data_IF_761753646856
#
_entry.id   IF_761753646856
#
_cell.length_a   1.000
_cell.length_b   1.000
_cell.length_c   1.000
_cell.angle_alpha   90.00
_cell.angle_beta   90.00
_cell.angle_gamma   90.00
#
_symmetry.space_group_name_H-M   'P 1'
#
loop_
_entity.id
_entity.type
_entity.pdbx_description
1 polymer ?
#
# COMPACT_ATOMS: atom_id res chain seq x y z
N UNK A 1 -0.35 -8.85 -12.85
CA UNK A 1 -0.61 -7.92 -13.78
C UNK A 1 -0.03 -7.45 -14.62
N UNK A 2 0.12 -6.89 -15.46
CA UNK A 2 0.51 -6.95 -16.79
C UNK A 2 1.15 -4.81 -16.36
N UNK A 3 2.06 -5.24 -17.25
CA UNK A 3 2.85 -3.44 -17.73
C UNK A 3 3.43 -3.47 -19.19
N UNK A 4 2.76 -2.99 -19.92
CA UNK A 4 3.40 -2.52 -21.33
C UNK A 4 3.38 -0.91 -21.91
N UNK A 5 4.57 -0.70 -22.34
CA UNK A 5 4.97 0.35 -22.95
C UNK A 5 5.34 0.58 -24.48
N UNK A 6 5.81 1.08 -25.35
CA UNK A 6 6.07 1.33 -26.78
C UNK A 6 7.24 0.57 -26.59
N UNK A 7 8.68 0.72 -25.85
CA UNK A 7 10.08 0.09 -26.08
C UNK A 7 10.21 -1.58 -25.25
N UNK A 8 8.54 -2.22 -24.98
CA UNK A 8 8.61 -3.50 -24.69
C UNK A 8 8.26 -4.22 -25.83
N UNK A 9 8.66 -5.30 -26.85
CA UNK A 9 8.19 -6.24 -27.62
C UNK A 9 6.90 -7.09 -26.91
N UNK A 10 7.38 -7.31 -25.63
CA UNK A 10 5.94 -8.12 -25.46
C UNK A 10 5.24 -7.96 -23.64
N UNK A 11 4.27 -7.48 -23.06
CA UNK A 11 3.63 -6.74 -22.10
C UNK A 11 4.90 -7.90 -20.82
N UNK A 12 5.52 -6.92 -19.61
CA UNK A 12 5.58 -8.21 -18.68
C UNK A 12 4.77 -8.13 -17.93
N UNK A 13 5.22 -9.44 -17.61
CA UNK A 13 4.37 -10.06 -16.12
C UNK A 13 5.19 -9.34 -14.70
N UNK A 14 3.77 -8.86 -14.02
CA UNK A 14 4.24 -8.10 -12.84
C UNK A 14 3.54 -9.89 -11.85
N UNK A 15 4.15 -10.56 -10.81
CA UNK A 15 3.98 -10.91 -9.81
C UNK A 15 4.73 -10.88 -8.42
N UNK A 16 3.96 -11.16 -7.57
CA UNK A 16 4.48 -10.33 -6.47
C UNK A 16 5.47 -9.11 -6.16
N UNK A 17 6.62 -9.13 -5.99
CA UNK A 17 7.91 -8.14 -6.15
C UNK A 17 8.52 -8.98 -7.07
N UNK A 18 8.14 -7.27 -8.04
CA UNK A 18 8.90 -7.06 -9.35
C UNK A 18 9.68 -6.38 -9.56
N UNK A 19 11.36 -6.38 -9.85
CA UNK A 19 11.91 -5.33 -9.84
C UNK A 19 12.17 -5.23 -11.35
N UNK A 20 12.31 -3.95 -12.09
CA UNK A 20 12.38 -3.29 -13.25
C UNK A 20 13.11 -2.34 -13.36
N UNK A 21 14.97 -2.78 -13.86
CA UNK A 21 16.03 -2.13 -13.77
C UNK A 21 15.88 -1.23 -15.66
N UNK A 22 16.14 0.36 -15.33
CA UNK A 22 15.55 1.31 -16.68
C UNK A 22 17.24 1.20 -16.50
N UNK A 23 18.12 0.83 -17.72
CA UNK A 23 19.55 1.59 -17.52
C UNK A 23 19.30 3.04 -18.12
N UNK A 24 18.85 2.73 -19.17
CA UNK A 24 18.60 4.55 -19.94
C UNK A 24 18.12 5.06 -19.46
N UNK A 25 18.70 6.55 -19.12
CA UNK A 25 18.06 7.63 -17.87
C UNK A 25 17.06 8.58 -18.52
N UNK A 26 16.96 8.23 -20.21
CA UNK A 26 15.76 9.26 -20.83
C UNK A 26 14.71 8.26 -20.39
N UNK A 27 14.57 6.86 -21.07
CA UNK A 27 13.45 6.07 -20.66
C UNK A 27 13.58 6.05 -19.38
N UNK A 28 14.03 5.98 -18.54
CA UNK A 28 14.17 5.82 -16.96
C UNK A 28 13.15 6.85 -16.66
N UNK A 29 13.86 7.72 -16.92
CA UNK A 29 12.76 9.44 -16.59
C UNK A 29 11.37 9.31 -17.47
N UNK A 30 10.93 9.25 -18.75
CA UNK A 30 9.89 9.20 -19.20
C UNK A 30 9.26 8.34 -18.68
N UNK A 31 9.64 6.73 -18.38
CA UNK A 31 8.94 5.99 -17.40
C UNK A 31 7.94 6.78 -16.34
N UNK A 32 9.08 6.68 -15.41
CA UNK A 32 8.32 7.57 -14.03
C UNK A 32 7.39 8.80 -14.40
N UNK A 33 7.45 9.68 -15.50
CA UNK A 33 6.90 10.47 -15.89
C UNK A 33 5.46 10.12 -16.19
N UNK A 34 5.43 8.94 -17.34
CA UNK A 34 4.18 8.02 -17.80
C UNK A 34 3.35 7.75 -16.50
N UNK A 35 4.22 7.30 -15.10
CA UNK A 35 3.42 7.01 -14.16
C UNK A 35 2.49 7.41 -13.73
N UNK A 36 3.23 8.84 -13.34
CA UNK A 36 2.77 9.97 -12.63
C UNK A 36 1.27 10.39 -13.41
N UNK A 37 1.21 10.28 -14.55
CA UNK A 37 0.54 11.34 -15.95
C UNK A 37 -0.67 9.99 -16.51
N UNK A 38 -0.18 8.78 -15.61
CA UNK A 38 -1.16 7.46 -15.71
C UNK A 38 -2.85 7.59 -15.76
N UNK A 39 -3.17 7.23 -17.29
CA UNK A 39 -4.66 7.55 -17.14
C UNK A 39 -5.08 8.98 -18.19
N UNK A 40 -3.97 9.74 -18.52
CA UNK A 40 -4.13 10.69 -19.73
C UNK A 40 -3.68 9.73 -21.01
N UNK A 41 -3.63 10.33 -22.02
CA UNK A 41 -3.02 9.88 -22.93
C UNK A 41 -1.72 9.36 -23.42
N UNK A 42 -1.35 8.46 -22.84
CA UNK A 42 -0.11 8.19 -22.37
C UNK A 42 0.54 6.77 -22.99
N UNK A 43 1.89 6.54 -23.48
CA UNK A 43 2.49 5.13 -23.67
C UNK A 43 1.98 4.00 -22.56
N UNK A 44 1.63 4.52 -21.42
CA UNK A 44 2.28 3.25 -20.25
C UNK A 44 0.60 2.56 -20.36
N UNK A 45 0.46 1.03 -20.43
CA UNK A 45 -0.45 0.39 -20.15
C UNK A 45 -0.55 -0.23 -19.21
N UNK A 46 -1.24 -0.47 -18.07
CA UNK A 46 -0.98 -1.51 -16.99
C UNK A 46 -2.88 -2.19 -17.04
N UNK A 47 -2.38 -3.26 -17.17
CA UNK A 47 -3.54 -4.23 -17.38
C UNK A 47 -3.68 -5.53 -16.39
N UNK A 48 -4.83 -6.39 -16.18
CA UNK A 48 -4.89 -7.78 -15.90
C UNK A 48 -4.93 -8.52 -16.44
N UNK A 49 -5.18 -10.08 -16.51
CA UNK A 49 -4.84 -11.43 -16.79
C UNK A 49 -6.48 -11.36 -17.65
N UNK A 50 -7.09 -10.63 -17.65
CA UNK A 50 -8.24 -10.71 -18.68
C UNK A 50 -7.85 -9.67 -19.33
N UNK A 51 -6.95 -8.70 -19.43
CA UNK A 51 -6.77 -7.19 -20.51
C UNK A 51 -7.90 -6.02 -20.17
N UNK A 52 -7.70 -6.13 -18.55
CA UNK A 52 -8.91 -5.47 -18.28
C UNK A 52 -7.99 -3.89 -18.06
N UNK A 53 -7.61 -2.59 -18.32
CA UNK A 53 -6.85 -1.67 -17.95
C UNK A 53 -7.08 -1.19 -16.43
N UNK A 54 -5.97 -1.13 -15.94
CA UNK A 54 -5.84 -0.87 -14.37
C UNK A 54 -6.24 0.96 -13.94
N UNK A 55 -7.11 1.11 -13.26
CA UNK A 55 -7.52 2.36 -12.90
C UNK A 55 -6.03 3.44 -12.21
N UNK A 56 -6.69 4.25 -12.50
CA UNK A 56 -5.55 5.66 -11.88
C UNK A 56 -5.55 5.48 -10.42
N UNK A 57 -7.34 5.20 -9.86
CA UNK A 57 -7.21 5.38 -8.38
C UNK A 57 -7.09 3.62 -7.62
N UNK A 58 -6.20 2.90 -8.58
CA UNK A 58 -6.17 1.29 -8.22
C UNK A 58 -4.89 1.53 -8.17
N UNK A 59 -4.27 2.59 -8.55
CA UNK A 59 -2.51 2.57 -8.87
C UNK A 59 -1.58 3.43 -7.78
N UNK A 60 -0.92 2.97 -7.01
CA UNK A 60 -0.03 3.64 -6.30
C UNK A 60 1.58 3.98 -6.28
N UNK A 61 1.66 5.41 -6.37
CA UNK A 61 3.16 5.23 -6.91
C UNK A 61 3.67 6.24 -6.06
N UNK A 62 5.37 5.47 -4.85
CA UNK A 62 6.11 6.11 -4.24
C UNK A 62 6.95 6.68 -4.40
N UNK A 63 7.69 7.91 -4.79
CA UNK A 63 9.36 8.01 -4.77
C UNK A 63 9.66 8.38 -3.62
N UNK A 64 9.12 9.33 -2.83
CA UNK A 64 9.78 9.47 -1.17
C UNK A 64 8.64 9.07 -0.31
N UNK A 65 9.45 8.08 0.45
CA UNK A 65 9.28 6.71 1.48
C UNK A 65 8.96 7.67 2.46
N UNK A 66 9.53 8.90 3.15
CA UNK A 66 9.85 9.32 4.64
C UNK A 66 8.51 10.36 4.19
N UNK A 67 8.30 11.09 3.13
CA UNK A 67 6.94 12.23 2.79
C UNK A 67 5.70 11.58 2.94
N UNK A 68 5.58 10.33 2.96
CA UNK A 68 4.41 9.75 2.30
C UNK A 68 3.35 9.53 3.86
N UNK A 69 2.17 9.85 3.49
CA UNK A 69 1.57 10.20 4.78
C UNK A 69 1.15 9.07 4.81
N UNK A 70 0.93 8.10 5.69
CA UNK A 70 0.42 6.73 6.46
C UNK A 70 -0.43 6.86 6.35
N UNK A 71 -0.93 8.27 7.67
CA UNK A 71 -2.42 8.76 8.17
C UNK A 71 -2.69 9.59 7.10
N UNK A 72 -3.39 9.29 6.36
CA UNK A 72 -4.30 10.33 5.50
C UNK A 72 -5.52 9.93 6.05
N UNK A 73 -6.76 10.77 5.87
CA UNK A 73 -7.74 10.66 6.49
C UNK A 73 -8.65 9.46 5.12
N UNK A 74 -8.59 8.95 3.98
CA UNK A 74 -8.63 7.38 3.66
C UNK A 74 -8.15 6.47 4.38
N UNK A 75 -7.03 6.23 4.59
CA UNK A 75 -6.02 5.42 5.37
C UNK A 75 -6.73 4.74 6.81
N UNK A 76 -7.11 5.84 7.65
CA UNK A 76 -7.71 6.45 8.98
C UNK A 76 -8.93 5.41 9.01
N UNK A 77 -9.79 6.12 8.04
CA UNK A 77 -11.12 5.74 7.82
C UNK A 77 -11.22 4.08 7.95
N UNK A 78 -10.43 3.98 7.03
CA UNK A 78 -10.41 2.03 6.36
C UNK A 78 -9.97 1.10 7.84
N UNK A 79 -8.61 1.65 8.27
CA UNK A 79 -7.87 1.31 9.50
C UNK A 79 -9.16 1.77 10.86
N UNK A 80 -9.95 2.28 10.58
CA UNK A 80 -10.85 2.60 12.46
C UNK A 80 -12.24 1.64 11.58
N UNK A 81 -12.67 1.03 10.45
CA UNK A 81 -13.28 0.31 9.82
C UNK A 81 -13.05 -0.96 9.93
N UNK A 82 -11.93 -1.44 9.71
CA UNK A 82 -11.08 -2.71 10.28
C UNK A 82 -11.62 -3.35 11.51
N UNK A 83 -11.09 -2.42 12.69
CA UNK A 83 -10.82 -2.55 13.82
C UNK A 83 -12.20 -2.74 14.35
N UNK A 84 -13.22 -1.88 13.53
CA UNK A 84 -14.46 -2.02 14.19
C UNK A 84 -15.17 -3.43 13.71
N UNK A 85 -14.60 -4.04 12.57
CA UNK A 85 -15.17 -4.90 12.24
C UNK A 85 -14.43 -6.55 12.96
N UNK A 86 -12.54 -6.14 13.37
CA UNK A 86 -12.26 -7.23 14.84
C UNK A 86 -13.09 -7.18 15.31
N UNK A 87 -13.79 -5.88 16.31
CA UNK A 87 -14.60 -6.30 17.50
C UNK A 87 -16.05 -6.68 17.10
N UNK A 88 -16.48 -6.63 16.02
CA UNK A 88 -17.88 -7.29 15.58
C UNK A 88 -17.49 -9.28 15.36
N UNK A 89 -16.53 -9.47 15.26
CA UNK A 89 -16.01 -11.15 14.97
C UNK A 89 -15.94 -11.56 16.78
N UNK A 90 -15.91 -10.85 17.49
CA UNK A 90 -15.54 -11.51 18.86
C UNK A 90 -16.38 -10.62 19.73
N UNK A 91 -17.57 -11.79 19.87
CA UNK A 91 -19.15 -11.10 20.71
C UNK A 91 -18.94 -10.87 21.95
N UNK A 92 -18.12 -11.13 22.50
CA UNK A 92 -17.82 -11.15 24.03
C UNK A 92 -17.34 -9.99 24.34
N UNK A 93 -16.13 -9.43 23.77
CA UNK A 93 -15.69 -8.27 24.00
C UNK A 93 -16.49 -7.14 23.14
N UNK A 94 -16.95 -7.12 22.22
CA UNK A 94 -17.95 -6.11 22.07
C UNK A 94 -19.10 -5.92 22.82
N UNK A 95 -19.47 -7.35 23.20
CA UNK A 95 -20.67 -7.05 24.47
C UNK A 95 -20.39 -6.05 25.92
N UNK A 96 -19.03 -6.71 26.21
CA UNK A 96 -18.09 -5.93 27.33
C UNK A 96 -18.14 -4.31 26.89
N UNK A 97 -17.69 -3.70 25.76
CA UNK A 97 -17.26 -2.85 25.41
C UNK A 97 -18.50 -1.98 25.60
N UNK A 98 -19.83 -2.70 24.95
CA UNK A 98 -21.01 -1.53 24.77
C UNK A 98 -21.93 -1.91 26.20
N UNK A 99 -21.02 -2.60 27.18
CA UNK A 99 -21.91 -1.64 28.04
C UNK A 99 -21.24 -1.05 29.04
N UNK A 100 -19.51 -0.98 28.63
CA UNK A 100 -19.25 0.01 29.35
C UNK A 100 -19.31 1.23 28.71
N UNK A 101 -19.52 1.29 27.30
CA UNK A 101 -20.11 2.66 26.69
C UNK A 101 -21.72 3.10 27.05
N UNK A 102 -22.52 2.12 27.62
CA UNK A 102 -24.07 2.37 28.34
C UNK A 102 -23.37 2.55 29.56
N UNK A 103 -22.58 1.98 30.59
CA UNK A 103 -22.47 2.90 31.83
C UNK A 103 -22.16 4.53 31.64
N UNK A 104 -20.93 4.85 30.70
CA UNK A 104 -20.55 6.02 30.84
C UNK A 104 -21.60 7.04 30.01
N UNK A 105 -22.64 6.61 29.03
CA UNK A 105 -23.48 7.16 28.62
C UNK A 105 -24.75 7.54 29.60
N UNK A 106 -24.87 6.43 30.86
CA UNK A 106 -26.12 6.73 31.56
C UNK A 106 -25.14 7.79 32.56
N UNK A 107 -24.30 8.09 32.80
CA UNK A 107 -23.73 8.76 34.05
C UNK A 107 -23.55 10.25 33.22
N UNK A 108 -23.43 10.34 32.08
CA UNK A 108 -23.35 11.77 31.27
C UNK A 108 -25.01 12.19 31.28
N UNK A 109 -25.88 11.07 30.94
CA UNK A 109 -27.09 11.23 31.08
C UNK A 109 -27.76 12.02 32.03
N UNK A 110 -27.17 11.03 33.18
CA UNK A 110 -27.94 12.03 34.67
C UNK A 110 -27.62 13.48 34.82
N UNK A 111 -26.21 13.72 34.74
CA UNK A 111 -25.38 15.25 34.38
C UNK A 111 -26.26 15.97 33.86
N UNK A 112 -26.76 15.48 32.29
CA UNK A 112 -27.64 16.25 31.52
C UNK A 112 -29.05 16.68 31.59
N UNK A 113 -29.45 15.98 32.83
CA UNK A 113 -31.09 15.88 33.76
C UNK A 113 -30.63 16.97 34.42
N UNK A 114 -29.74 17.45 35.36
CA UNK A 114 -29.50 18.25 36.31
C UNK A 114 -29.36 19.61 35.37
N UNK A 115 -29.14 19.62 34.39
CA UNK A 115 -28.66 21.01 33.70
C UNK A 115 -30.55 21.61 33.10
N UNK A 116 -30.07 22.90 33.30
CA UNK A 116 -31.39 23.64 33.27
C UNK A 116 -32.48 24.16 31.99
N UNK A 117 -31.06 23.34 30.85
CA UNK A 117 -31.73 23.16 29.11
C UNK A 117 -31.91 21.53 28.78
N UNK A 118 -32.93 21.48 28.03
CA UNK A 118 -33.79 20.14 27.71
C UNK A 118 -32.50 19.90 26.48
N UNK A 119 -31.67 18.92 27.43
CA UNK A 119 -30.44 17.90 26.55
C UNK A 119 -31.19 16.51 25.53
N UNK A 120 -30.60 17.13 24.22
CA UNK A 120 -30.84 15.48 23.91
C UNK A 120 -29.08 15.03 23.54
N UNK A 121 -29.33 13.43 23.67
CA UNK A 121 -28.18 13.37 22.70
C UNK A 121 -27.98 11.36 22.45
N UNK A 122 -27.24 11.09 21.13
CA UNK A 122 -27.15 9.53 20.95
C UNK A 122 -26.42 8.83 21.58
N UNK A 123 -26.43 7.54 20.98
CA UNK A 123 -26.07 6.33 21.97
C UNK A 123 -24.30 6.45 21.22
N UNK A 124 -23.58 6.36 22.08
CA UNK A 124 -21.57 5.76 21.84
C UNK A 124 -21.63 4.74 21.03
N UNK A 125 -20.91 5.19 19.59
CA UNK A 125 -20.74 3.70 19.13
C UNK A 125 -19.20 3.24 19.00
N UNK A 126 -18.61 2.19 18.82
CA UNK A 126 -17.66 1.67 18.76
C UNK A 126 -16.33 2.16 17.78
N UNK A 127 -17.19 2.80 16.95
CA UNK A 127 -16.52 3.82 15.81
C UNK A 127 -16.05 5.21 16.42
N UNK A 128 -16.84 5.75 17.00
CA UNK A 128 -16.97 6.59 17.76
C UNK A 128 -15.29 6.72 18.76
N UNK A 129 -15.38 5.60 19.60
CA UNK A 129 -14.92 5.65 20.55
C UNK A 129 -13.32 5.22 20.07
N UNK A 130 -13.03 4.92 18.83
CA UNK A 130 -11.79 4.37 18.10
C UNK A 130 -11.25 5.56 17.56
N UNK A 131 -11.76 6.37 17.01
CA UNK A 131 -11.64 7.77 16.85
C UNK A 131 -11.40 8.99 17.95
N UNK A 132 -12.30 8.78 18.85
CA UNK A 132 -11.49 9.90 20.17
C UNK A 132 -10.87 9.10 20.84
N UNK A 133 -10.22 7.97 21.08
CA UNK A 133 -9.02 7.27 21.21
C UNK A 133 -8.03 7.90 20.41
N UNK A 134 -8.03 7.85 19.12
CA UNK A 134 -7.32 8.98 18.09
C UNK A 134 -6.16 7.83 17.74
N UNK A 135 -6.62 6.92 17.44
CA UNK A 135 -6.05 5.39 16.55
C UNK A 135 -5.65 5.92 15.30
N UNK A 136 -4.55 5.89 15.35
CA UNK A 136 -3.73 5.83 13.67
C UNK A 136 -2.63 4.96 13.90
N UNK A 137 -1.67 4.73 12.61
CA UNK A 137 -0.38 4.17 12.49
C UNK A 137 0.15 4.49 12.88
N UNK A 138 1.30 4.14 13.89
CA UNK A 138 2.62 4.39 14.28
C UNK A 138 3.13 5.37 12.76
N UNK A 139 4.03 6.10 13.50
CA UNK A 139 4.85 6.55 12.23
C UNK A 139 6.17 7.39 12.84
N UNK A 140 6.85 6.51 13.97
CA UNK A 140 8.32 6.88 14.89
C UNK A 140 8.75 5.79 14.00
N UNK A 141 8.98 5.87 12.68
CA UNK A 141 9.69 4.83 11.72
C UNK A 141 11.37 5.80 12.10
N UNK A 142 12.46 4.70 12.76
CA UNK A 142 13.47 5.55 12.90
C UNK A 142 14.72 5.26 11.74
N UNK A 143 13.74 4.69 10.43
CA UNK A 143 14.46 4.03 9.25
C UNK A 143 13.97 4.02 8.10
N UNK A 144 14.03 4.67 7.07
CA UNK A 144 13.40 4.26 5.65
C UNK A 144 12.82 2.62 5.23
N UNK A 145 13.42 1.73 5.80
CA UNK A 145 13.22 0.24 6.12
C UNK A 145 11.92 0.05 6.57
N UNK A 146 11.40 0.51 7.73
CA UNK A 146 10.66 0.36 8.58
C UNK A 146 9.47 0.96 8.10
N UNK A 147 9.84 2.37 7.56
CA UNK A 147 8.62 3.12 6.75
C UNK A 147 8.27 2.63 5.50
N UNK A 148 9.00 1.97 4.90
CA UNK A 148 8.86 1.11 4.06
C UNK A 148 7.92 -0.43 4.05
N UNK A 149 8.07 -0.93 5.26
CA UNK A 149 7.20 -2.26 5.73
C UNK A 149 6.04 -1.60 5.70
N UNK A 150 5.93 -0.34 6.93
CA UNK A 150 4.49 0.44 7.68
C UNK A 150 3.82 0.24 5.65
N UNK A 151 4.33 1.25 4.94
CA UNK A 151 3.93 1.62 3.45
C UNK A 151 3.27 0.03 3.33
N UNK A 152 3.77 -1.05 3.09
CA UNK A 152 3.44 -2.78 2.22
C UNK A 152 2.44 -2.86 2.85
N UNK A 153 2.20 -2.74 4.35
CA UNK A 153 1.37 -3.26 5.15
C UNK A 153 -0.16 -2.20 5.05
N UNK A 154 0.00 -0.60 5.17
CA UNK A 154 -1.12 -0.18 4.66
C UNK A 154 -1.45 -0.73 3.47
N UNK A 155 -0.84 -0.69 2.38
CA UNK A 155 -1.08 -1.35 0.91
C UNK A 155 -2.34 -2.63 1.13
N UNK A 156 -1.54 -3.51 2.02
CA UNK A 156 -2.13 -4.97 1.94
C UNK A 156 -3.86 -4.38 2.52
N UNK A 157 -4.13 -3.53 3.53
CA UNK A 157 -5.47 -3.26 3.85
C UNK A 157 -5.92 -2.07 2.85
N UNK A 158 -5.52 -1.60 1.96
CA UNK A 158 -6.12 -0.97 0.93
C UNK A 158 -6.27 -1.66 -0.21
N UNK A 159 -7.55 -2.30 -0.08
CA UNK A 159 -7.98 -3.35 -1.42
C UNK A 159 -8.75 -2.90 -2.64
N UNK A 160 -8.82 -1.62 -2.37
CA UNK A 160 -8.90 -0.84 -3.97
C UNK A 160 -7.68 -0.77 -4.95
N UNK A 161 -6.56 -0.75 -4.19
CA UNK A 161 -4.91 -0.20 -4.47
C UNK A 161 -4.35 -1.90 -5.25
N UNK A 162 -4.56 -1.86 -5.98
CA UNK A 162 -4.05 -3.37 -6.87
C UNK A 162 -2.59 -3.49 -7.32
N UNK A 163 -1.58 -2.15 -7.70
CA UNK A 163 -0.53 -2.40 -8.17
C UNK A 163 -0.10 -0.68 -7.49
N UNK A 164 1.07 -1.36 -6.15
CA UNK A 164 2.28 -0.42 -5.65
C UNK A 164 3.69 -0.31 -6.52
N UNK A 165 4.22 1.00 -6.85
CA UNK A 165 5.20 1.34 -7.61
C UNK A 165 6.17 1.88 -6.78
N UNK A 166 7.48 1.68 -6.07
CA UNK A 166 8.41 2.22 -5.47
C UNK A 166 9.35 2.78 -6.66
N UNK A 167 9.90 4.11 -6.92
CA UNK A 167 10.44 4.80 -7.70
C UNK A 167 11.66 5.24 -7.12
N UNK A 168 12.62 4.15 -7.77
CA UNK A 168 14.46 4.24 -7.37
C UNK A 168 14.80 4.04 -5.84
N UNK A 169 13.95 3.28 -5.14
CA UNK A 169 14.01 3.23 -3.56
C UNK A 169 14.65 1.68 -3.14
N UNK A 170 15.33 1.20 -3.94
CA UNK A 170 16.33 0.16 -4.10
C UNK A 170 17.40 0.94 -3.31
N UNK A 171 17.71 1.99 -4.02
CA UNK A 171 18.94 2.53 -3.44
C UNK A 171 19.31 2.88 -1.87
N UNK A 172 18.28 2.94 -1.13
CA UNK A 172 17.91 3.15 0.24
C UNK A 172 18.07 1.94 0.76
N UNK A 173 18.09 0.76 0.64
CA UNK A 173 18.28 -0.49 1.23
C UNK A 173 19.18 -1.58 1.39
N UNK A 174 20.06 -2.10 2.58
CA UNK A 174 20.99 -3.18 2.03
C UNK A 174 20.56 -4.35 1.49
N UNK A 175 20.80 -5.71 1.47
CA UNK A 175 20.54 -6.39 0.70
C UNK A 175 19.33 -7.56 1.43
N UNK A 176 19.98 -7.33 2.71
CA UNK A 176 19.53 -8.18 3.81
C UNK A 176 17.95 -7.39 3.84
N UNK A 177 17.73 -6.09 4.12
CA UNK A 177 16.74 -5.70 4.50
C UNK A 177 15.17 -5.36 2.76
N UNK A 178 16.19 -5.53 1.68
CA UNK A 178 15.86 -5.63 0.65
C UNK A 178 14.74 -7.06 0.23
N UNK A 179 15.60 -8.28 0.76
CA UNK A 179 15.47 -9.72 1.13
C UNK A 179 13.73 -9.41 1.92
N UNK A 180 13.95 -9.12 3.31
CA UNK A 180 13.20 -8.80 4.13
C UNK A 180 11.54 -8.07 3.61
N UNK A 181 11.63 -7.26 2.90
CA UNK A 181 11.00 -6.28 1.95
C UNK A 181 10.03 -7.76 1.00
N UNK A 182 10.68 -8.74 0.34
CA UNK A 182 10.33 -9.05 -0.66
C UNK A 182 9.71 -10.52 -0.12
N UNK A 183 10.28 -10.85 0.66
CA UNK A 183 9.20 -11.91 1.87
C UNK A 183 8.28 -11.88 1.90
N UNK A 184 8.02 -10.15 2.85
CA UNK A 184 6.72 -9.93 3.29
C UNK A 184 5.73 -9.56 2.23
N UNK A 185 6.52 -9.28 0.99
CA UNK A 185 5.48 -8.97 -0.31
C UNK A 185 4.86 -10.20 -0.48
N UNK A 186 5.83 -11.26 -0.61
CA UNK A 186 5.59 -12.32 -1.25
C UNK A 186 4.74 -13.58 -0.28
N UNK A 187 4.74 -13.20 1.17
CA UNK A 187 3.74 -13.94 2.09
C UNK A 187 2.32 -13.46 1.76
N UNK A 188 2.16 -11.50 1.43
CA UNK A 188 1.25 -11.28 1.61
C UNK A 188 0.70 -11.17 0.32
N UNK A 189 0.89 -11.79 -0.46
CA UNK A 189 0.67 -11.89 -1.81
C UNK A 189 -0.18 -10.47 -2.73
N UNK A 190 1.03 -9.38 -2.55
CA UNK A 190 0.87 -7.89 -2.94
C UNK A 190 1.46 -7.90 -4.61
N UNK A 191 0.81 -7.06 -5.12
CA UNK A 191 1.59 -6.81 -6.18
C UNK A 191 2.35 -5.48 -6.23
N UNK A 192 3.66 -5.67 -6.29
CA UNK A 192 4.70 -4.01 -5.67
C UNK A 192 5.73 -4.39 -7.17
N UNK A 193 5.93 -3.45 -7.69
CA UNK A 193 6.77 -2.99 -8.96
C UNK A 193 7.88 -2.64 -8.44
N UNK A 194 9.16 -2.21 -8.51
CA UNK A 194 10.33 -1.24 -7.87
C UNK A 194 10.88 -1.22 -9.33
N UNK A 195 11.13 0.42 -9.35
CA UNK A 195 11.84 1.12 -11.01
C UNK A 195 12.79 1.68 -10.22
N UNK A 196 14.09 0.97 -10.98
CA UNK A 196 14.88 1.10 -10.10
C UNK A 196 16.07 1.56 -11.92
N UNK A 197 17.20 2.62 -12.10
CA UNK A 197 17.98 2.75 -12.60
C UNK A 197 18.97 2.20 -13.00
N UNK A 198 19.67 1.49 -11.71
CA UNK A 198 20.78 0.11 -11.75
C UNK A 198 19.90 -0.93 -10.78
N UNK A 199 20.74 -2.27 -11.69
CA UNK A 199 20.62 -3.76 -11.05
C UNK A 199 20.38 -3.60 -9.79
N UNK A 200 20.04 -3.85 -8.92
CA UNK A 200 19.43 -4.72 -7.35
C UNK A 200 20.21 -5.99 -6.98
N UNK A 201 21.56 -5.80 -6.37
CA UNK A 201 21.94 -6.34 -6.16
C UNK A 201 21.83 -7.79 -6.72
N UNK A 202 21.74 -9.39 -6.17
CA UNK A 202 21.58 -10.43 -6.84
C UNK A 202 20.27 -11.30 -7.24
N UNK A 203 19.05 -10.28 -7.07
CA UNK A 203 17.64 -10.03 -7.22
C UNK A 203 17.25 -10.64 -8.54
N UNK A 204 16.39 -11.84 -8.71
CA UNK A 204 15.85 -12.02 -9.92
C UNK A 204 15.05 -10.85 -10.13
N UNK A 205 15.36 -10.24 -11.60
CA UNK A 205 14.87 -8.61 -12.38
C UNK A 205 15.20 -8.71 -14.00
N UNK A 206 14.11 -7.82 -14.19
CA UNK A 206 14.26 -8.03 -15.62
C UNK A 206 15.24 -6.21 -16.02
N UNK A 207 15.75 -6.52 -16.73
CA UNK A 207 16.93 -5.24 -17.18
C UNK A 207 16.11 -4.88 -18.44
N UNK A 208 15.90 -3.63 -18.66
CA UNK A 208 16.00 -3.38 -20.08
C UNK A 208 17.37 -2.51 -20.19
N UNK A 209 18.32 -2.77 -21.33
CA UNK A 209 19.33 -2.64 -21.42
C UNK A 209 19.31 -1.12 -22.88
N UNK A 210 20.21 -0.81 -22.86
CA UNK A 210 20.58 0.07 -23.29
C UNK A 210 20.22 0.57 -24.99
N UNK A 211 20.32 -0.98 -25.49
CA UNK A 211 19.86 -1.09 -26.73
C UNK A 211 18.60 -1.29 -26.91
N UNK A 212 17.38 -1.75 -25.55
CA UNK A 212 16.34 -1.50 -25.66
C UNK A 212 16.05 -2.65 -24.98
N UNK A 213 16.64 -3.54 -25.12
CA UNK A 213 16.40 -5.70 -25.25
C UNK A 213 16.17 -5.49 -23.38
N UNK A 214 15.06 -6.64 -23.04
CA UNK A 214 14.67 -6.71 -22.18
C UNK A 214 15.06 -8.00 -21.47
N UNK A 215 16.03 -8.21 -20.61
CA UNK A 215 16.62 -9.44 -20.50
C UNK A 215 16.43 -9.87 -18.90
N UNK A 216 16.54 -11.05 -18.84
CA UNK A 216 15.93 -11.55 -17.43
C UNK A 216 17.48 -12.21 -16.54
N UNK A 217 17.84 -11.50 -15.15
CA UNK A 217 19.11 -11.48 -14.76
C UNK A 217 18.17 -12.33 -13.54
N UNK A 218 18.95 -13.35 -13.11
CA UNK A 218 19.24 -14.33 -11.95
C UNK A 218 18.18 -14.58 -11.50
N UNK A 219 17.10 -14.87 -12.02
CA UNK A 219 15.93 -15.82 -12.19
C UNK A 219 16.48 -17.41 -12.10
N UNK A 220 15.99 -18.05 -10.81
CA UNK A 220 16.36 -19.36 -10.60
C UNK A 220 15.95 -19.80 -11.64
N UNK A 221 16.38 -20.84 -12.23
CA UNK A 221 15.79 -21.65 -13.64
C UNK A 221 15.51 -23.08 -12.35
N UNK A 222 14.34 -22.95 -12.45
CA UNK A 222 13.24 -24.06 -12.31
C UNK A 222 11.64 -23.74 -11.95
N UNK A 223 10.71 -24.35 -12.56
CA UNK A 223 10.61 -25.56 -13.29
C UNK A 223 9.38 -25.16 -14.18
N UNK A 224 10.11 -25.58 -15.34
CA UNK A 224 8.59 -25.87 -16.02
C UNK A 224 8.16 -27.20 -16.16
N UNK A 225 7.18 -27.22 -15.86
CA UNK A 225 6.19 -28.20 -16.02
C UNK A 225 4.50 -27.86 -15.92
#
# INVERSE_FOLDING_TARGET
MMINFSLLDEPLKLEQMTILTVKDVRVFSSLIRNFYQYGESGDLKLFDHRLKGLKETELMIITDILEYDINSPTILKMVHADLEECFNEQPEVKSMLEKLAATITELIAFECLENELDLEYDKITILELIKALGVKVETQSDTIFEKCLEILQVFKYLTKKKLLVFVNSGSYFTREEFEQLKEYVELSNQTVLFLEPRPLYDFPQYILDEDYFLVTQNKLEGIEH
#
